data_IF_399114943355
#
_entry.id   IF_399114943355
#
_cell.length_a   1.000
_cell.length_b   1.000
_cell.length_c   1.000
_cell.angle_alpha   90.00
_cell.angle_beta   90.00
_cell.angle_gamma   90.00
#
_symmetry.space_group_name_H-M   'P 1'
#
loop_
_entity.id
_entity.type
_entity.pdbx_description
1 polymer ?
#
# COMPACT_ATOMS: atom_id res chain seq x y z
N UNK A 1 11.22 -10.29 -13.55
CA UNK A 1 12.39 -10.07 -13.52
C UNK A 1 12.95 -11.35 -13.01
N UNK A 2 14.07 -11.76 -13.80
CA UNK A 2 14.76 -13.02 -13.79
C UNK A 2 15.82 -12.08 -13.41
N UNK A 3 16.94 -13.42 -12.82
CA UNK A 3 18.40 -13.08 -12.30
C UNK A 3 18.66 -12.26 -13.09
N UNK A 4 19.16 -12.94 -14.58
CA UNK A 4 20.06 -12.03 -15.55
C UNK A 4 19.07 -10.71 -15.79
N UNK A 5 18.39 -10.13 -15.95
CA UNK A 5 17.75 -8.41 -15.85
C UNK A 5 17.75 -7.98 -14.48
N UNK A 6 17.96 -8.80 -13.33
CA UNK A 6 18.12 -8.06 -12.15
C UNK A 6 19.60 -7.63 -11.94
N UNK A 7 20.48 -8.32 -12.39
CA UNK A 7 22.41 -8.07 -12.73
C UNK A 7 22.06 -7.21 -13.47
N UNK A 8 21.83 -7.21 -14.98
CA UNK A 8 22.01 -6.02 -15.76
C UNK A 8 21.46 -4.89 -14.93
N UNK A 9 20.24 -4.15 -14.50
CA UNK A 9 19.45 -3.14 -14.17
C UNK A 9 20.32 -2.99 -12.97
N UNK A 10 20.87 -3.89 -11.79
CA UNK A 10 21.63 -3.34 -10.92
C UNK A 10 23.03 -2.94 -11.49
N UNK A 11 23.41 -3.45 -12.50
CA UNK A 11 24.82 -2.69 -12.82
C UNK A 11 24.72 -1.65 -13.58
N UNK A 12 23.75 -1.00 -14.30
CA UNK A 12 23.04 -0.13 -14.51
C UNK A 12 23.08 0.97 -14.09
N UNK A 13 22.29 0.75 -12.88
CA UNK A 13 21.91 1.85 -11.87
C UNK A 13 22.91 1.96 -11.21
N UNK A 14 24.10 1.19 -10.74
CA UNK A 14 25.08 1.12 -9.52
C UNK A 14 26.24 1.12 -10.22
N UNK A 15 27.05 1.09 -11.46
CA UNK A 15 28.11 1.05 -12.53
C UNK A 15 28.97 -0.12 -11.90
N UNK A 16 28.22 -1.09 -11.17
CA UNK A 16 29.10 -2.22 -10.41
C UNK A 16 29.42 -1.35 -8.88
N UNK A 17 29.02 -0.48 -8.59
CA UNK A 17 29.35 -0.54 -6.85
C UNK A 17 28.48 -0.91 -5.85
N UNK A 18 27.14 -1.48 -6.39
CA UNK A 18 26.57 -2.31 -5.39
C UNK A 18 26.33 -3.80 -6.35
N UNK A 19 26.86 -4.63 -4.99
CA UNK A 19 26.98 -5.66 -5.14
C UNK A 19 25.81 -6.55 -4.39
N UNK A 20 24.95 -7.90 -4.71
CA UNK A 20 24.67 -8.70 -3.75
C UNK A 20 25.43 -9.54 -3.13
N UNK A 21 25.39 -9.95 -2.18
CA UNK A 21 26.30 -11.09 -1.72
C UNK A 21 25.17 -12.10 -1.30
N UNK A 22 24.14 -11.98 -1.62
CA UNK A 22 23.11 -13.25 -1.18
C UNK A 22 22.24 -13.87 -2.62
N UNK A 23 22.22 -14.79 -2.93
CA UNK A 23 21.21 -15.15 -4.29
C UNK A 23 20.27 -14.65 -4.37
N UNK A 24 19.49 -14.39 -5.65
CA UNK A 24 18.63 -13.42 -6.00
C UNK A 24 17.12 -14.49 -6.23
N UNK A 25 16.11 -14.50 -5.74
CA UNK A 25 15.45 -15.64 -5.35
C UNK A 25 14.26 -14.86 -6.24
N UNK A 26 13.63 -13.69 -5.66
CA UNK A 26 12.76 -13.00 -6.75
C UNK A 26 12.63 -11.62 -6.22
N UNK A 27 11.89 -10.74 -7.19
CA UNK A 27 11.50 -9.29 -7.24
C UNK A 27 11.11 -8.86 -5.48
N UNK A 28 10.44 -9.66 -4.87
CA UNK A 28 9.81 -8.77 -3.09
C UNK A 28 11.08 -9.71 -2.38
N UNK A 29 11.99 -10.63 -2.39
CA UNK A 29 12.74 -11.00 -1.39
C UNK A 29 14.07 -10.20 -1.03
N UNK A 30 14.24 -9.88 0.38
CA UNK A 30 15.21 -9.19 0.68
C UNK A 30 16.43 -9.99 1.02
N UNK A 31 17.47 -8.73 0.31
CA UNK A 31 18.30 -9.56 -0.03
C UNK A 31 19.97 -8.89 0.87
N UNK A 32 20.92 -8.77 0.77
CA UNK A 32 22.00 -8.23 1.30
C UNK A 32 22.95 -7.79 0.32
N UNK A 33 23.23 -6.41 0.47
CA UNK A 33 23.61 -6.19 -0.46
C UNK A 33 25.38 -5.24 -0.08
N UNK A 34 26.44 -4.69 -0.70
CA UNK A 34 27.88 -3.85 -0.34
C UNK A 34 27.68 -2.86 -1.11
N UNK A 35 27.75 -2.03 -1.31
CA UNK A 35 28.31 -0.74 -1.83
C UNK A 35 29.53 -0.80 -1.56
N UNK A 36 30.42 -0.72 -2.30
CA UNK A 36 31.84 -0.59 -2.33
C UNK A 36 32.42 1.11 -2.41
N UNK A 37 31.57 1.74 -2.85
CA UNK A 37 31.84 3.23 -2.63
C UNK A 37 32.02 3.76 -1.13
N UNK A 38 30.96 3.81 -0.55
CA UNK A 38 30.48 3.70 1.14
C UNK A 38 30.84 1.93 1.87
N UNK A 39 31.10 1.38 1.58
CA UNK A 39 31.62 -0.13 1.77
C UNK A 39 31.02 -0.52 2.99
N UNK A 40 29.54 -0.29 2.94
CA UNK A 40 28.57 -0.89 4.13
C UNK A 40 27.35 -1.59 3.24
N UNK A 41 27.31 -2.43 4.19
CA UNK A 41 26.53 -3.92 3.96
C UNK A 41 24.99 -4.08 4.39
N UNK A 42 24.42 -4.00 3.56
CA UNK A 42 22.55 -3.39 3.65
C UNK A 42 21.61 -4.84 3.16
N UNK A 43 20.37 -4.04 3.98
CA UNK A 43 19.59 -4.99 3.75
C UNK A 43 18.53 -4.13 2.81
N UNK A 44 18.21 -4.91 1.57
CA UNK A 44 17.05 -4.23 0.39
C UNK A 44 16.47 -5.90 0.08
N UNK A 45 14.89 -5.02 -0.91
CA UNK A 45 14.38 -6.00 -1.39
C UNK A 45 14.87 -5.68 -2.82
N UNK A 46 14.94 -6.59 -3.69
CA UNK A 46 15.44 -6.21 -5.16
C UNK A 46 14.75 -5.42 -6.05
N UNK A 47 13.09 -5.57 -6.07
CA UNK A 47 12.27 -4.88 -6.80
C UNK A 47 12.34 -3.60 -6.45
N UNK A 48 13.07 -3.27 -4.84
CA UNK A 48 13.72 -1.71 -4.38
C UNK A 48 14.74 -1.08 -4.98
N UNK A 49 15.39 -2.12 -4.67
CA UNK A 49 16.90 -1.46 -5.59
C UNK A 49 17.50 -0.95 -6.87
N UNK A 50 16.55 -1.37 -7.82
CA UNK A 50 16.38 -1.64 -8.76
C UNK A 50 15.25 -0.77 -9.49
N UNK A 51 14.15 -0.58 -9.00
CA UNK A 51 12.87 -0.42 -9.29
C UNK A 51 12.37 0.83 -9.28
N UNK A 52 12.54 1.28 -7.70
CA UNK A 52 11.63 2.62 -7.21
C UNK A 52 13.16 3.69 -6.96
N UNK A 53 13.50 4.69 -7.66
CA UNK A 53 14.53 5.76 -7.44
C UNK A 53 14.61 6.48 -6.06
N UNK A 54 13.88 6.57 -5.13
CA UNK A 54 13.88 6.78 -3.66
C UNK A 54 14.20 5.83 -3.15
N UNK A 55 13.54 4.76 -3.58
CA UNK A 55 14.30 3.34 -2.71
C UNK A 55 15.77 3.02 -2.98
N UNK A 56 16.42 3.57 -4.11
CA UNK A 56 17.55 3.02 -3.98
C UNK A 56 18.37 3.06 -3.13
N UNK A 57 19.98 2.59 -2.80
CA UNK A 57 20.96 2.98 -2.19
C UNK A 57 21.69 4.10 -2.57
N UNK A 58 21.59 5.00 -1.79
CA UNK A 58 22.54 6.24 -2.01
C UNK A 58 24.08 6.00 -1.21
N UNK A 59 24.72 6.11 -1.94
CA UNK A 59 25.95 5.91 -0.63
C UNK A 59 26.76 7.50 -0.17
N UNK A 60 26.48 7.39 1.21
CA UNK A 60 27.27 9.09 1.79
C UNK A 60 26.15 9.68 2.83
N UNK A 61 25.04 8.25 3.79
CA UNK A 61 24.13 9.13 4.59
C UNK A 61 23.91 7.54 5.34
N UNK A 62 24.00 7.78 6.45
CA UNK A 62 23.63 6.14 7.35
C UNK A 62 22.34 5.78 6.83
N UNK A 63 21.79 5.21 6.37
CA UNK A 63 20.64 4.91 5.77
C UNK A 63 19.19 5.78 5.92
N UNK A 64 19.64 6.93 5.89
CA UNK A 64 18.50 7.85 6.08
C UNK A 64 18.60 8.72 4.66
N UNK A 65 17.39 9.52 4.79
CA UNK A 65 16.96 10.14 3.01
C UNK A 65 17.76 11.68 2.97
N UNK A 66 18.13 11.92 1.58
CA UNK A 66 18.75 13.05 1.48
C UNK A 66 18.99 13.96 2.54
N UNK A 67 17.78 14.09 3.46
CA UNK A 67 17.84 15.16 4.76
C UNK A 67 18.01 14.21 6.17
N UNK A 68 18.76 12.87 6.18
CA UNK A 68 18.81 12.57 7.17
C UNK A 68 17.41 12.21 8.22
N UNK A 69 16.56 11.87 7.37
CA UNK A 69 15.10 11.63 8.39
C UNK A 69 14.32 10.17 7.94
N UNK A 70 15.22 8.88 7.37
CA UNK A 70 14.25 7.76 7.01
C UNK A 70 13.76 7.36 8.87
N UNK A 71 14.71 7.52 9.41
CA UNK A 71 13.61 7.26 10.74
C UNK A 71 12.37 7.67 10.89
N UNK A 72 12.32 9.23 10.94
CA UNK A 72 10.79 9.57 10.76
C UNK A 72 9.44 9.28 9.89
N UNK A 73 9.06 8.04 10.66
CA UNK A 73 8.02 7.35 10.42
C UNK A 73 7.42 6.65 9.23
N UNK A 74 7.52 5.71 8.60
CA UNK A 74 7.06 5.08 7.29
C UNK A 74 5.34 4.78 7.68
N UNK A 75 5.24 5.15 8.62
CA UNK A 75 3.49 5.04 8.15
C UNK A 75 2.93 6.16 9.31
N UNK A 76 2.15 6.85 8.14
CA UNK A 76 1.04 7.65 8.42
C UNK A 76 -0.16 6.30 8.96
N UNK A 77 -0.01 6.01 10.45
CA UNK A 77 -1.68 4.88 10.06
C UNK A 77 -2.59 6.47 9.57
N UNK A 78 -2.81 6.21 8.79
CA UNK A 78 -4.16 6.44 8.31
C UNK A 78 -5.54 6.25 8.83
N UNK A 79 -6.12 7.33 10.04
CA UNK A 79 -7.24 7.16 10.75
C UNK A 79 -8.40 6.73 10.12
N UNK A 80 -8.76 5.76 9.95
CA UNK A 80 -9.23 5.38 9.25
C UNK A 80 -11.00 6.21 9.90
N UNK A 81 -11.68 6.51 9.31
CA UNK A 81 -12.86 7.17 9.91
C UNK A 81 -13.80 6.10 10.27
N UNK A 82 -13.95 6.01 11.56
CA UNK A 82 -14.99 4.55 12.14
C UNK A 82 -16.13 4.98 11.50
N UNK A 83 -16.87 3.78 10.59
CA UNK A 83 -18.19 4.38 9.76
C UNK A 83 -19.17 4.27 11.13
N UNK A 84 -19.94 5.50 10.85
CA UNK A 84 -21.16 5.33 12.20
C UNK A 84 -21.98 3.99 11.65
N UNK A 85 -22.34 2.63 12.56
CA UNK A 85 -22.49 1.38 12.36
C UNK A 85 -24.33 1.98 12.70
N UNK A 86 -25.35 2.04 11.66
CA UNK A 86 -26.69 1.95 11.66
C UNK A 86 -26.95 1.02 12.17
N UNK A 87 -27.95 0.75 12.76
CA UNK A 87 -28.93 -0.07 13.35
C UNK A 87 -29.94 -0.62 12.51
N UNK A 88 -30.20 -1.88 12.33
CA UNK A 88 -30.85 -2.28 11.22
C UNK A 88 -32.46 -1.98 11.22
N UNK A 89 -32.76 -2.16 12.77
CA UNK A 89 -34.37 -1.47 13.56
C UNK A 89 -34.62 -0.28 12.77
N UNK A 90 -33.81 0.77 12.59
CA UNK A 90 -34.20 2.53 12.21
C UNK A 90 -34.32 1.93 10.69
N UNK A 91 -33.63 0.75 10.14
CA UNK A 91 -34.49 0.63 8.45
C UNK A 91 -35.56 -0.26 8.20
N UNK A 92 -35.94 -0.54 9.29
CA UNK A 92 -37.53 -1.44 9.47
C UNK A 92 -38.16 -0.24 9.42
N UNK A 93 -38.02 0.50 10.48
CA UNK A 93 -38.92 1.97 10.85
C UNK A 93 -39.30 2.62 9.92
N UNK A 94 -38.05 2.78 9.10
CA UNK A 94 -38.33 4.00 7.43
C UNK A 94 -39.10 3.17 6.47
N UNK A 95 -38.82 1.57 6.58
CA UNK A 95 -39.82 1.14 5.68
C UNK A 95 -40.90 1.25 6.01
N UNK A 96 -41.52 0.97 7.42
CA UNK A 96 -42.98 0.68 7.94
C UNK A 96 -43.93 2.29 8.05
N UNK A 97 -43.06 3.25 7.75
CA UNK A 97 -43.33 4.47 7.82
C UNK A 97 -43.36 5.20 6.36
N UNK A 98 -43.35 4.46 5.60
CA UNK A 98 -42.80 4.72 3.73
C UNK A 98 -42.55 5.38 3.32
N UNK A 99 -41.37 5.51 3.40
CA UNK A 99 -40.40 6.12 2.96
C UNK A 99 -39.39 5.64 1.84
N UNK A 100 -39.22 6.09 1.06
CA UNK A 100 -38.69 5.99 -0.23
C UNK A 100 -37.35 5.07 -0.02
N UNK A 101 -36.46 4.64 -0.81
CA UNK A 101 -35.35 3.80 -0.49
C UNK A 101 -34.02 5.05 -0.84
N UNK A 102 -34.74 5.96 -1.50
CA UNK A 102 -33.08 6.91 -1.69
C UNK A 102 -33.49 8.13 -0.32
N UNK A 103 -34.25 8.15 0.07
CA UNK A 103 -34.64 8.72 1.10
C UNK A 103 -33.77 8.47 2.81
N UNK A 104 -34.05 7.08 2.71
CA UNK A 104 -33.65 6.20 3.99
C UNK A 104 -32.13 5.75 3.70
N UNK A 105 -31.37 5.91 2.40
CA UNK A 105 -30.21 5.68 2.09
C UNK A 105 -29.42 7.10 2.36
N UNK A 106 -30.44 8.49 2.16
CA UNK A 106 -29.57 9.49 2.59
C UNK A 106 -29.88 9.91 3.93
N UNK A 107 -30.49 9.17 4.85
CA UNK A 107 -30.73 9.68 6.64
C UNK A 107 -30.11 8.82 6.90
N UNK A 108 -29.77 7.52 6.67
CA UNK A 108 -29.23 6.02 7.06
C UNK A 108 -27.38 6.55 6.81
N UNK A 109 -27.31 7.39 5.60
CA UNK A 109 -26.21 7.52 4.98
C UNK A 109 -25.04 6.48 4.28
N UNK A 110 -25.95 5.43 3.67
CA UNK A 110 -25.89 4.13 3.39
C UNK A 110 -26.16 4.12 1.79
N UNK A 111 -25.27 3.73 0.92
CA UNK A 111 -25.15 3.44 -0.54
C UNK A 111 -26.68 3.23 -1.02
N UNK A 112 -27.22 4.26 -1.64
CA UNK A 112 -28.65 3.62 -2.27
C UNK A 112 -28.75 2.57 -3.08
N UNK A 113 -27.74 1.98 -3.39
CA UNK A 113 -27.69 0.55 -4.26
C UNK A 113 -27.91 -0.48 -3.89
N UNK A 114 -27.42 -0.35 -2.31
CA UNK A 114 -27.89 -1.48 -1.23
C UNK A 114 -29.20 -1.99 -0.82
N UNK A 115 -29.95 -0.45 -0.42
CA UNK A 115 -31.41 -0.35 -0.20
C UNK A 115 -31.77 -0.98 -1.02
N UNK A 116 -31.69 -0.48 -2.56
CA UNK A 116 -32.51 -1.08 -3.96
C UNK A 116 -32.65 -2.36 -3.70
N UNK A 117 -31.64 -2.97 -3.81
CA UNK A 117 -31.53 -4.74 -3.23
C UNK A 117 -32.18 -4.73 -2.83
N UNK A 118 -32.28 -4.43 -1.20
CA UNK A 118 -33.04 -5.11 -0.15
C UNK A 118 -34.75 -4.86 -0.60
N UNK A 119 -34.87 -3.53 -1.03
CA UNK A 119 -35.94 -3.27 -1.19
C UNK A 119 -36.63 -4.73 -2.91
N UNK A 120 -35.66 -4.80 -3.78
CA UNK A 120 -35.97 -5.87 -4.87
C UNK A 120 -36.45 -7.14 -3.63
N UNK A 121 -35.18 -7.82 -3.22
CA UNK A 121 -35.36 -8.95 -2.74
C UNK A 121 -36.74 -9.15 -1.64
N UNK A 122 -36.78 -8.30 -0.98
CA UNK A 122 -38.37 -7.98 -0.49
C UNK A 122 -39.80 -8.09 -0.90
N UNK A 123 -39.88 -7.65 -2.59
CA UNK A 123 -40.72 -7.47 -3.44
C UNK A 123 -41.12 -6.57 -3.56
N UNK A 124 -40.89 -5.73 -2.90
CA UNK A 124 -41.13 -4.07 -2.18
C UNK A 124 -41.23 -2.98 -2.94
N UNK A 125 -40.31 -3.25 -4.39
CA UNK A 125 -40.04 -2.76 -5.71
C UNK A 125 -39.91 -4.12 -7.00
#
# INVERSE_FOLDING_TARGET
MNRLEFETKLNEFYKGAVKPLTPYYNKHAVMVFCCTDCQYTFFGKAGHIVGKQHQRHACGLPYSDQNGERLKSVSKRHRIKKKETFKIDDLYKMIWNDYGYKEIAQELRVNPIIIKDYFKSEGLI
#
